data_IF_359390138653
#
_entry.id   IF_359390138653
#
_cell.length_a   1.000
_cell.length_b   1.000
_cell.length_c   1.000
_cell.angle_alpha   90.00
_cell.angle_beta   90.00
_cell.angle_gamma   90.00
#
_symmetry.space_group_name_H-M   'P 1'
#
loop_
_entity.id
_entity.type
_entity.pdbx_description
1 polymer ?
#
# COMPACT_ATOMS: atom_id res chain seq x y z
N UNK A 1 10.36 18.85 -11.39
CA UNK A 1 10.36 18.49 -12.66
C UNK A 1 8.60 19.03 -13.81
N UNK A 2 8.83 19.54 -14.29
CA UNK A 2 7.70 20.02 -14.83
C UNK A 2 6.76 18.37 -16.05
N UNK A 3 5.55 18.71 -16.33
CA UNK A 3 5.21 17.31 -16.84
C UNK A 3 5.36 17.50 -18.09
N UNK A 4 5.51 18.53 -19.35
CA UNK A 4 5.99 18.74 -20.52
C UNK A 4 7.32 18.01 -20.26
N UNK A 5 8.32 18.05 -19.30
CA UNK A 5 9.96 17.40 -19.01
C UNK A 5 9.75 15.96 -19.06
N UNK A 6 8.79 15.26 -18.08
CA UNK A 6 8.66 14.21 -18.14
C UNK A 6 8.04 13.63 -19.61
N UNK A 7 7.08 13.89 -20.41
CA UNK A 7 6.24 13.77 -21.20
C UNK A 7 7.46 13.80 -22.82
N UNK A 8 8.10 14.73 -22.78
CA UNK A 8 9.67 15.20 -23.82
C UNK A 8 10.49 14.33 -23.68
N UNK A 9 10.97 13.48 -22.58
CA UNK A 9 11.64 12.63 -22.62
C UNK A 9 11.56 10.95 -22.16
N UNK A 10 10.19 10.84 -22.52
CA UNK A 10 9.91 9.29 -22.44
C UNK A 10 10.66 8.60 -21.10
N UNK A 11 10.24 9.29 -20.43
CA UNK A 11 10.55 9.00 -18.73
C UNK A 11 9.36 8.15 -18.21
N UNK A 12 10.02 7.26 -17.70
CA UNK A 12 8.47 6.53 -16.94
C UNK A 12 8.96 7.10 -15.35
N UNK A 13 7.89 7.44 -14.66
CA UNK A 13 7.37 7.63 -13.74
C UNK A 13 7.13 6.95 -12.65
N UNK A 14 7.58 6.55 -11.81
CA UNK A 14 6.94 5.08 -10.27
C UNK A 14 6.63 5.98 -9.68
N UNK A 15 5.24 6.05 -9.04
CA UNK A 15 4.29 6.84 -8.20
C UNK A 15 3.60 5.59 -7.13
N UNK A 16 4.30 6.20 -5.91
CA UNK A 16 4.08 5.38 -4.63
C UNK A 16 2.22 5.97 -4.06
N UNK A 17 1.91 5.37 -4.22
CA UNK A 17 0.48 5.35 -3.93
C UNK A 17 -0.15 4.37 -2.53
N UNK A 18 -1.08 4.19 -2.26
CA UNK A 18 -1.57 3.82 -0.94
C UNK A 18 -2.72 3.01 -0.59
N UNK A 19 -2.88 1.75 0.00
CA UNK A 19 -4.18 0.95 0.21
C UNK A 19 -5.44 1.88 0.34
N UNK A 20 -4.62 2.72 1.36
CA UNK A 20 -6.25 3.95 1.68
C UNK A 20 -6.94 4.59 0.94
N UNK A 21 -6.64 4.19 -0.50
CA UNK A 21 -7.19 4.82 -1.89
C UNK A 21 -8.89 3.75 -1.40
N UNK A 22 -8.65 2.37 -0.92
CA UNK A 22 -9.50 1.69 -0.68
C UNK A 22 -10.51 1.78 0.24
N UNK A 23 -11.92 1.30 0.26
CA UNK A 23 -13.03 1.32 1.54
C UNK A 23 -12.34 0.95 2.53
N UNK A 24 -11.26 -0.27 2.78
CA UNK A 24 -10.74 -0.60 3.59
C UNK A 24 -11.93 -1.08 4.86
N UNK A 25 -12.85 -2.23 4.32
CA UNK A 25 -13.76 -2.49 5.05
C UNK A 25 -13.56 -4.43 4.84
N UNK A 26 -13.99 -4.69 3.45
CA UNK A 26 -13.93 -5.80 3.09
C UNK A 26 -12.38 -6.77 2.46
N UNK A 27 -11.45 -6.04 2.44
CA UNK A 27 -10.39 -6.58 2.21
C UNK A 27 -10.44 -7.02 0.47
N UNK A 28 -9.08 -7.96 0.01
CA UNK A 28 -8.42 -8.86 -1.03
C UNK A 28 -9.06 -7.90 -1.91
N UNK A 29 -8.77 -6.01 -2.19
CA UNK A 29 -9.21 -5.14 -3.13
C UNK A 29 -8.05 -5.57 -4.36
N UNK A 30 -8.83 -5.59 -5.49
CA UNK A 30 -7.24 -5.32 -6.61
C UNK A 30 -7.73 -4.11 -7.00
N UNK A 31 -6.67 -4.36 -8.09
CA UNK A 31 -6.55 -2.21 -9.03
C UNK A 31 -7.76 -1.87 -9.64
N UNK A 32 -8.64 -2.80 -9.81
CA UNK A 32 -9.81 -2.27 -10.52
C UNK A 32 -11.45 -2.10 -9.39
N UNK A 33 -10.18 -2.33 -8.34
CA UNK A 33 -11.83 -2.10 -6.83
C UNK A 33 -12.38 -1.07 -7.01
N UNK A 34 -13.67 -0.81 -6.72
CA UNK A 34 -14.00 0.64 -5.71
C UNK A 34 -12.92 1.43 -5.16
N UNK A 35 -13.01 3.17 -5.37
CA UNK A 35 -11.96 3.43 -4.56
C UNK A 35 -12.76 3.98 -3.85
N UNK A 36 -12.37 4.57 -2.40
CA UNK A 36 -13.47 5.07 -1.51
C UNK A 36 -12.43 5.63 -0.23
N UNK A 37 -11.65 6.27 -0.27
CA UNK A 37 -10.52 6.65 0.52
C UNK A 37 -11.25 7.08 2.11
N UNK A 38 -10.92 6.51 3.31
CA UNK A 38 -11.91 6.92 4.64
C UNK A 38 -10.98 8.08 5.06
N UNK A 39 -10.25 8.82 4.89
CA UNK A 39 -9.49 9.74 5.43
C UNK A 39 -8.67 10.63 4.35
N UNK A 40 -8.32 11.99 4.82
CA UNK A 40 -7.72 13.28 4.05
C UNK A 40 -6.47 12.58 2.76
N UNK A 41 -5.55 12.06 3.86
CA UNK A 41 -4.19 11.22 3.22
C UNK A 41 -4.36 10.35 2.05
N UNK A 42 -5.51 9.60 1.96
CA UNK A 42 -5.98 8.58 0.86
C UNK A 42 -6.54 9.09 -0.44
N UNK A 43 -7.19 10.42 0.25
CA UNK A 43 -7.93 11.51 -0.90
C UNK A 43 -6.53 12.12 -1.60
N UNK A 44 -5.66 12.48 -1.07
CA UNK A 44 -4.26 13.01 -1.56
C UNK A 44 -3.83 12.39 -2.27
N UNK A 45 -3.28 10.86 -2.04
CA UNK A 45 -2.73 10.14 -2.79
C UNK A 45 -3.56 9.65 -4.35
N UNK A 46 -4.92 8.90 -3.59
CA UNK A 46 -6.29 9.32 -5.28
C UNK A 46 -5.95 10.15 -6.12
N UNK A 47 -6.11 11.51 -5.62
CA UNK A 47 -5.76 12.82 -6.48
C UNK A 47 -4.91 12.62 -7.53
N UNK A 48 -3.19 12.44 -7.01
CA UNK A 48 -2.17 11.89 -7.44
C UNK A 48 -1.85 11.05 -8.10
N UNK A 49 -2.76 10.09 -8.34
CA UNK A 49 -2.95 8.46 -8.84
C UNK A 49 -3.32 9.25 -10.55
N UNK A 50 -4.39 10.28 -10.15
CA UNK A 50 -5.21 10.52 -11.76
C UNK A 50 -4.65 11.44 -12.32
N UNK A 51 -3.77 12.68 -11.77
CA UNK A 51 -2.64 13.36 -12.67
C UNK A 51 -1.56 12.27 -12.71
N UNK A 52 -0.78 11.35 -12.24
CA UNK A 52 -0.20 10.11 -12.79
C UNK A 52 -0.39 9.55 -14.00
N UNK A 53 -1.73 9.47 -14.21
CA UNK A 53 -2.45 8.60 -15.22
C UNK A 53 -2.26 9.61 -16.61
N UNK A 54 -2.29 10.75 -16.16
CA UNK A 54 -2.28 11.42 -17.79
C UNK A 54 -0.82 11.33 -18.53
N UNK A 55 0.24 10.79 -17.81
CA UNK A 55 1.85 10.43 -18.11
C UNK A 55 1.10 9.21 -19.20
N UNK A 56 2.34 9.17 -20.26
CA UNK A 56 2.27 7.99 -21.02
C UNK A 56 3.08 6.84 -20.56
N UNK A 57 4.15 7.01 -19.71
CA UNK A 57 4.44 5.67 -19.00
C UNK A 57 4.69 6.39 -17.60
N UNK A 58 4.05 5.12 -17.17
CA UNK A 58 4.21 5.42 -15.90
C UNK A 58 3.91 3.92 -14.86
N UNK A 59 4.01 3.58 -13.52
CA UNK A 59 3.66 2.51 -12.65
C UNK A 59 3.19 3.77 -11.31
N UNK A 60 2.19 3.17 -11.43
CA UNK A 60 1.64 3.69 -9.73
C UNK A 60 1.17 2.26 -8.76
N UNK A 61 2.27 2.08 -7.86
CA UNK A 61 2.34 1.22 -7.10
C UNK A 61 1.11 1.74 -5.94
N UNK A 62 0.32 0.75 -5.35
CA UNK A 62 -0.48 0.88 -4.13
C UNK A 62 0.38 0.24 -2.93
N UNK A 63 0.49 0.37 -2.41
CA UNK A 63 0.83 -0.27 -1.27
C UNK A 63 1.14 0.21 0.58
N UNK A 64 1.12 -0.68 1.82
CA UNK A 64 1.48 -0.45 2.75
C UNK A 64 2.82 -0.95 3.48
N UNK A 65 3.61 -0.21 3.25
CA UNK A 65 4.92 -1.00 3.85
C UNK A 65 5.16 -0.69 5.60
N UNK A 66 6.05 -0.95 6.23
CA UNK A 66 6.73 -0.65 7.56
C UNK A 66 8.06 -0.89 7.71
N UNK A 67 8.67 -0.04 8.75
CA UNK A 67 9.95 -0.52 8.97
C UNK A 67 10.20 -1.06 9.74
N UNK A 68 10.87 -2.63 10.02
CA UNK A 68 11.03 -3.37 11.14
C UNK A 68 11.65 -2.93 12.38
N UNK A 69 12.80 -1.60 11.90
CA UNK A 69 13.65 -1.23 12.81
C UNK A 69 12.70 -0.03 13.91
N UNK A 70 11.85 0.35 13.43
CA UNK A 70 11.02 1.44 13.50
C UNK A 70 9.78 1.47 14.34
N UNK A 71 9.22 -0.05 15.03
CA UNK A 71 8.02 -0.24 15.42
C UNK A 71 8.16 0.28 16.73
N UNK A 72 7.18 1.20 16.91
CA UNK A 72 6.98 2.09 18.39
C UNK A 72 6.24 1.56 19.20
N UNK A 73 5.21 0.48 18.50
CA UNK A 73 3.84 0.58 19.07
C UNK A 73 4.22 -0.75 20.29
N UNK A 74 3.27 -0.49 21.67
CA UNK A 74 3.89 -1.70 22.20
C UNK A 74 2.66 -2.35 22.15
N UNK A 75 1.05 -2.12 21.14
CA UNK A 75 0.30 -3.21 20.98
C UNK A 75 0.21 -2.91 19.21
N UNK A 76 -0.33 -3.95 19.20
CA UNK A 76 -1.18 -4.13 17.70
C UNK A 76 -2.36 -4.86 17.57
N UNK A 77 -3.61 -4.73 16.71
CA UNK A 77 -4.76 -4.79 16.66
C UNK A 77 -4.82 -6.46 15.61
N UNK A 78 -5.24 -7.39 16.26
CA UNK A 78 -5.56 -9.06 15.88
C UNK A 78 -6.52 -8.92 14.88
N UNK A 79 -7.33 -7.85 14.94
CA UNK A 79 -9.09 -7.72 14.17
C UNK A 79 -8.51 -6.51 12.92
N UNK A 80 -7.58 -5.98 12.77
CA UNK A 80 -7.13 -4.72 11.79
C UNK A 80 -6.30 -5.70 10.46
N UNK A 81 -6.74 -5.87 9.11
CA UNK A 81 -5.97 -7.08 8.47
C UNK A 81 -5.58 -5.83 7.37
N UNK A 82 -4.33 -5.94 6.69
CA UNK A 82 -3.65 -5.84 5.50
C UNK A 82 -2.66 -6.43 4.26
N UNK A 83 -2.26 -6.14 3.70
CA UNK A 83 -1.29 -6.62 3.07
C UNK A 83 -0.29 -5.82 3.23
N UNK A 84 0.24 -5.46 4.52
CA UNK A 84 2.01 -4.59 4.45
C UNK A 84 2.71 -5.56 3.71
N UNK A 85 4.10 -4.89 3.59
CA UNK A 85 5.18 -5.56 3.21
C UNK A 85 6.70 -4.51 4.00
N UNK A 86 7.63 -5.50 4.13
CA UNK A 86 8.51 -4.61 5.14
C UNK A 86 9.32 -3.26 4.15
N UNK A 87 9.85 -2.34 4.65
CA UNK A 87 10.09 -1.36 3.52
C UNK A 87 11.39 -1.83 2.36
N UNK A 88 12.31 -2.65 3.06
CA UNK A 88 13.53 -2.81 2.18
C UNK A 88 13.04 -4.06 1.06
N UNK A 89 12.44 -5.10 1.33
CA UNK A 89 11.02 -5.68 0.54
C UNK A 89 10.71 -4.98 -0.80
N UNK A 90 10.00 -4.43 -0.30
CA UNK A 90 9.44 -3.10 -1.16
C UNK A 90 10.11 -2.65 -2.15
N UNK A 91 11.32 -1.99 -1.55
CA UNK A 91 12.63 -1.54 -2.81
C UNK A 91 13.33 -2.69 -3.70
N UNK A 92 13.00 -3.39 -2.99
CA UNK A 92 13.75 -4.59 -3.95
C UNK A 92 12.31 -5.07 -5.07
N UNK A 93 10.87 -5.11 -4.93
CA UNK A 93 10.08 -4.65 -5.82
C UNK A 93 9.99 -4.15 -6.98
N UNK A 94 10.00 -2.79 -6.00
CA UNK A 94 10.12 -1.29 -6.97
C UNK A 94 11.43 -1.66 -8.31
N UNK A 95 12.58 -2.32 -7.43
CA UNK A 95 13.57 -2.09 -8.74
C UNK A 95 13.23 -3.52 -9.70
N UNK A 96 12.60 -4.30 -9.42
CA UNK A 96 12.20 -5.13 -10.18
C UNK A 96 11.28 -4.92 -10.69
N UNK A 97 10.33 -4.17 -10.82
CA UNK A 97 9.16 -3.98 -11.65
C UNK A 97 9.65 -2.63 -12.16
N UNK A 98 10.71 -1.70 -11.83
CA UNK A 98 11.15 -0.67 -12.48
C UNK A 98 11.66 -1.37 -14.21
N UNK A 99 12.39 -2.11 -13.54
CA UNK A 99 12.84 -3.01 -14.96
C UNK A 99 12.23 -3.73 -16.03
N UNK A 100 11.01 -3.91 -15.49
CA UNK A 100 9.89 -4.43 -16.54
C UNK A 100 9.66 -3.45 -17.82
N UNK A 101 9.11 -3.76 -18.84
CA UNK A 101 7.66 -2.76 -19.71
C UNK A 101 6.43 -2.75 -19.10
N UNK A 102 6.46 -3.24 -18.14
CA UNK A 102 5.00 -2.86 -17.44
C UNK A 102 4.12 -1.22 -17.64
N UNK A 103 3.45 -0.77 -17.27
CA UNK A 103 2.91 0.35 -17.48
C UNK A 103 1.29 0.15 -16.69
N UNK A 104 1.04 1.00 -15.75
CA UNK A 104 0.14 1.02 -15.02
C UNK A 104 -0.11 1.26 -13.34
N UNK A 105 -0.98 0.35 -13.15
CA UNK A 105 -1.40 0.64 -11.40
C UNK A 105 -0.95 -1.01 -11.20
N UNK A 106 -0.44 -1.18 -10.00
CA UNK A 106 -0.41 -2.53 -9.37
C UNK A 106 -0.69 -2.17 -7.94
N UNK A 107 -0.99 -2.96 -7.34
CA UNK A 107 -0.66 -3.88 -5.69
C UNK A 107 0.06 -4.34 -5.46
N UNK A 108 0.86 -3.82 -4.50
CA UNK A 108 2.47 -4.23 -3.72
C UNK A 108 2.21 -4.82 -2.25
N UNK A 109 2.90 -6.22 -1.82
CA UNK A 109 2.53 -6.16 -0.71
C UNK A 109 2.91 -7.60 -0.32
N UNK A 110 2.04 -8.16 0.86
CA UNK A 110 2.47 -9.64 1.14
C UNK A 110 1.24 -9.86 1.67
N UNK A 111 0.92 -11.25 1.71
CA UNK A 111 -0.31 -12.22 1.99
C UNK A 111 -0.96 -10.97 3.25
N UNK A 112 -2.91 -10.91 3.23
CA UNK A 112 -2.98 -10.82 4.07
C UNK A 112 -2.93 -11.54 5.46
N UNK A 113 -2.67 -10.52 6.44
CA UNK A 113 -2.28 -10.68 7.98
C UNK A 113 -3.22 -9.63 8.54
N UNK A 114 -3.06 -10.05 10.00
CA UNK A 114 -3.31 -8.97 11.15
C UNK A 114 -2.41 -7.98 11.27
N UNK A 115 -2.54 -7.02 11.54
CA UNK A 115 -1.06 -5.95 12.39
C UNK A 115 -0.29 -6.66 13.02
N UNK A 116 -0.98 -7.52 14.08
CA UNK A 116 -0.68 -7.96 15.13
C UNK A 116 0.46 -9.06 14.50
N UNK A 117 0.06 -9.86 14.06
CA UNK A 117 0.89 -11.04 13.38
C UNK A 117 2.08 -10.19 12.12
N UNK A 118 1.60 -9.46 11.69
CA UNK A 118 2.87 -8.41 11.15
C UNK A 118 3.78 -8.18 11.82
N UNK A 119 3.69 -7.46 12.94
CA UNK A 119 4.78 -6.89 13.58
C UNK A 119 5.16 -7.90 14.70
N UNK A 120 4.47 -8.66 15.48
CA UNK A 120 4.91 -9.85 16.51
C UNK A 120 5.80 -10.36 15.50
N UNK A 121 6.21 -10.69 14.26
CA UNK A 121 7.75 -11.64 14.08
C UNK A 121 8.96 -11.05 13.89
N UNK A 122 8.84 -9.46 14.35
CA UNK A 122 9.93 -8.88 14.24
C UNK A 122 10.04 -7.94 15.70
N UNK A 123 9.17 -7.99 16.73
CA UNK A 123 9.09 -7.54 17.82
C UNK A 123 8.08 -8.09 18.67
N UNK A 124 9.10 -9.06 19.15
CA UNK A 124 8.69 -10.32 19.98
C UNK A 124 7.73 -9.97 21.47
N UNK A 125 7.63 -8.82 21.99
CA UNK A 125 7.29 -8.55 23.53
C UNK A 125 6.18 -7.98 22.53
N UNK A 126 5.65 -7.57 21.46
CA UNK A 126 4.16 -6.52 21.27
C UNK A 126 2.89 -6.90 21.97
N UNK A 127 2.31 -6.70 22.44
CA UNK A 127 0.80 -7.15 22.84
C UNK A 127 -0.39 -7.18 22.01
N UNK A 128 -1.33 -8.30 21.88
CA UNK A 128 -2.47 -7.78 21.39
C UNK A 128 -3.20 -6.98 21.46
N UNK A 129 -4.22 -6.38 21.64
CA UNK A 129 -5.32 -5.89 21.50
C UNK A 129 -6.66 -5.78 20.37
N UNK A 130 -7.76 -5.15 20.59
CA UNK A 130 -8.77 -5.21 19.57
C UNK A 130 -8.78 -3.47 18.32
N UNK A 131 -9.19 -3.83 17.49
CA UNK A 131 -9.24 -2.08 16.38
C UNK A 131 -10.14 -0.80 17.64
N UNK A 132 -11.03 -2.12 18.57
CA UNK A 132 -11.96 -0.81 18.92
C UNK A 132 -10.89 -0.08 20.51
N UNK A 133 -9.84 -0.74 21.05
CA UNK A 133 -8.85 -0.41 21.62
C UNK A 133 -8.29 0.97 20.92
N UNK A 134 -7.85 0.60 20.09
CA UNK A 134 -6.91 1.36 19.06
C UNK A 134 -7.77 2.86 18.91
N UNK A 135 -9.37 2.41 18.72
CA UNK A 135 -10.01 3.84 18.01
C UNK A 135 -10.64 4.27 19.90
N UNK A 136 -10.33 3.99 21.00
CA UNK A 136 -10.93 4.82 22.06
C UNK A 136 -9.95 5.84 22.46
N UNK A 137 -8.68 5.91 21.92
CA UNK A 137 -7.86 7.30 21.47
C UNK A 137 -7.79 7.72 20.17
N UNK A 138 -8.55 7.70 19.32
CA UNK A 138 -8.38 8.37 18.07
C UNK A 138 -9.46 9.07 17.84
N UNK A 139 -10.07 9.99 17.22
CA UNK A 139 -10.60 10.94 16.70
C UNK A 139 -11.31 10.63 15.38
N UNK A 140 -10.70 9.75 14.59
CA UNK A 140 -10.62 9.37 13.11
C UNK A 140 -10.90 7.76 13.41
N UNK A 141 -10.95 7.60 11.75
CA UNK A 141 -11.56 6.36 11.28
C UNK A 141 -10.36 5.40 10.86
N UNK A 142 -9.96 4.30 11.48
CA UNK A 142 -9.34 3.32 11.16
C UNK A 142 -9.41 2.29 10.23
N UNK A 143 -8.55 1.34 9.39
CA UNK A 143 -9.16 0.28 8.52
C UNK A 143 -9.85 -0.78 9.31
N UNK A 144 -10.18 -1.56 8.68
CA UNK A 144 -10.85 -2.86 9.21
C UNK A 144 -10.14 -3.92 8.31
N UNK A 145 -10.28 -3.84 7.30
CA UNK A 145 -9.67 -5.03 6.37
C UNK A 145 -8.97 -3.75 4.77
N UNK A 146 -7.69 -3.77 5.10
CA UNK A 146 -7.57 -3.37 3.82
C UNK A 146 -6.68 -4.01 2.42
N UNK A 147 -6.57 -5.27 2.91
CA UNK A 147 -5.44 -6.37 2.04
C UNK A 147 -5.88 -6.04 0.71
N UNK A 148 -4.89 -6.30 0.15
CA UNK A 148 -5.01 -6.00 -0.95
C UNK A 148 -5.09 -7.48 -2.19
N UNK A 149 -5.79 -7.66 -3.46
CA UNK A 149 -5.28 -8.81 -4.49
C UNK A 149 -3.95 -8.88 -5.00
N UNK A 150 -3.10 -9.72 -4.61
CA UNK A 150 -1.67 -9.61 -5.57
C UNK A 150 -1.70 -9.75 -6.42
N UNK A 151 -2.36 -10.92 -7.31
CA UNK A 151 -2.52 -11.87 -8.43
C UNK A 151 -1.70 -10.89 -9.67
N UNK A 152 -2.27 -9.46 -10.09
CA UNK A 152 -1.41 -9.09 -11.05
C UNK A 152 -0.29 -9.10 -10.54
N UNK A 153 0.72 -8.43 -9.98
CA UNK A 153 1.82 -8.33 -9.22
C UNK A 153 2.66 -9.69 -9.30
N UNK A 154 1.94 -10.62 -9.12
CA UNK A 154 2.42 -12.18 -8.84
C UNK A 154 2.77 -12.61 -10.50
N UNK A 155 2.21 -12.14 -11.23
CA UNK A 155 1.73 -12.57 -13.06
C UNK A 155 3.12 -11.55 -13.51
N UNK A 156 3.25 -10.15 -12.92
CA UNK A 156 4.38 -9.44 -13.61
C UNK A 156 5.36 -10.44 -13.13
N UNK A 157 6.00 -10.52 -12.10
CA UNK A 157 7.10 -11.37 -11.75
C UNK A 157 7.13 -12.71 -12.25
N UNK A 158 6.36 -13.44 -13.13
CA UNK A 158 6.49 -14.62 -13.51
C UNK A 158 7.15 -14.84 -14.61
N UNK A 159 7.20 -13.30 -15.36
CA UNK A 159 7.95 -12.89 -16.74
C UNK A 159 9.19 -12.75 -17.04
#
# INVERSE_FOLDING_TARGET
MSYEAISKKKIKLIHISTDGVYPSTKGNYSENSSLKPYNVYGWTKLCSEYIVKMLQKYIIIRTRFFDKTKIRFETAATDIFTSMIEVNKLVKEIKNISSTNFVGLVNIGERRRSDFLNYKKFKHNIKPCSRNDILKDLNFEIAKDASMNLNLFKKIKSK
#
